data_IF_107009907974
#
_entry.id   IF_107009907974
#
_cell.length_a   1.000
_cell.length_b   1.000
_cell.length_c   1.000
_cell.angle_alpha   90.00
_cell.angle_beta   90.00
_cell.angle_gamma   90.00
#
_symmetry.space_group_name_H-M   'P 1'
#
loop_
_entity.id
_entity.type
_entity.pdbx_description
1 polymer ?
#
# COMPACT_ATOMS: atom_id res chain seq x y z
N UNK A 1 -29.79 10.38 -29.88
CA UNK A 1 -29.00 9.64 -29.02
C UNK A 1 -28.61 10.51 -27.69
N UNK A 2 -29.00 9.31 -26.56
CA UNK A 2 -28.84 10.03 -25.49
C UNK A 2 -27.65 9.80 -25.14
N UNK A 3 -26.57 10.71 -24.77
CA UNK A 3 -25.26 10.53 -24.23
C UNK A 3 -25.44 10.47 -22.51
N UNK A 4 -25.50 9.10 -21.99
CA UNK A 4 -24.96 9.09 -20.74
C UNK A 4 -23.69 9.06 -20.44
N UNK A 5 -24.27 10.30 -19.32
CA UNK A 5 -23.03 11.21 -18.58
C UNK A 5 -22.40 9.70 -17.44
N UNK A 6 -21.04 8.94 -18.00
CA UNK A 6 -20.35 7.89 -17.36
C UNK A 6 -20.14 8.79 -16.24
N UNK A 7 -20.53 9.28 -15.01
CA UNK A 7 -20.31 9.11 -13.99
C UNK A 7 -18.78 8.82 -13.67
N UNK A 8 -17.98 10.56 -13.31
CA UNK A 8 -16.30 9.91 -12.72
C UNK A 8 -16.65 8.95 -11.55
N UNK A 9 -15.92 7.97 -11.78
CA UNK A 9 -15.77 7.40 -10.80
C UNK A 9 -15.09 8.06 -9.52
N UNK A 10 -15.67 7.71 -8.27
CA UNK A 10 -14.81 8.30 -7.50
C UNK A 10 -13.66 7.54 -7.31
N UNK A 11 -12.62 8.38 -6.92
CA UNK A 11 -11.17 7.85 -6.42
C UNK A 11 -11.43 6.26 -5.38
N UNK A 12 -11.24 5.46 -5.86
CA UNK A 12 -10.66 4.14 -4.95
C UNK A 12 -9.81 3.45 -5.07
N UNK A 13 -9.19 4.15 -3.91
CA UNK A 13 -8.03 3.53 -3.45
C UNK A 13 -8.18 2.33 -2.29
N UNK A 14 -7.92 0.63 -3.13
CA UNK A 14 -8.39 -0.25 -2.44
C UNK A 14 -6.60 -0.52 -1.06
N UNK A 15 -7.43 -1.05 -0.70
CA UNK A 15 -6.55 -1.82 0.36
C UNK A 15 -5.28 -2.87 0.37
N UNK A 16 -4.19 -2.25 -0.06
CA UNK A 16 -2.89 -3.41 0.06
C UNK A 16 -3.22 -4.69 0.76
N UNK A 17 -3.93 -4.67 1.74
CA UNK A 17 -4.15 -5.98 2.07
C UNK A 17 -5.80 -6.66 2.43
N UNK A 18 -6.82 -5.93 2.78
CA UNK A 18 -8.30 -6.45 2.67
C UNK A 18 -8.79 -6.11 1.25
N UNK A 19 -8.57 -5.51 1.06
CA UNK A 19 -8.90 -5.51 -0.93
C UNK A 19 -10.09 -4.50 -0.68
N UNK A 20 -10.62 -3.99 0.24
CA UNK A 20 -11.72 -2.99 0.33
C UNK A 20 -11.05 -1.46 0.43
N UNK A 21 -11.98 -0.01 -0.10
CA UNK A 21 -11.60 1.07 -0.56
C UNK A 21 -11.12 1.76 1.02
N UNK A 22 -10.19 2.14 0.94
CA UNK A 22 -9.63 3.38 1.88
C UNK A 22 -10.15 4.61 1.78
N UNK A 23 -10.47 5.06 2.76
CA UNK A 23 -11.14 6.61 3.07
C UNK A 23 -10.32 7.12 3.77
N UNK A 24 -10.53 7.01 4.96
CA UNK A 24 -9.62 7.90 6.06
C UNK A 24 -9.04 7.48 6.86
N UNK A 25 -7.67 7.66 7.17
CA UNK A 25 -6.61 7.48 7.93
C UNK A 25 -5.98 5.98 7.42
N UNK A 26 -5.71 6.40 6.11
CA UNK A 26 -4.61 5.16 5.38
C UNK A 26 -3.30 5.29 5.36
N UNK A 27 -2.66 4.68 5.45
CA UNK A 27 -0.93 4.90 5.07
C UNK A 27 -0.60 4.15 3.54
N UNK A 28 0.02 5.38 2.84
CA UNK A 28 0.57 4.62 1.60
C UNK A 28 2.13 4.25 1.70
N UNK A 29 2.38 3.09 1.13
CA UNK A 29 3.47 2.43 1.12
C UNK A 29 4.27 2.66 0.03
N UNK A 30 5.42 3.54 0.36
CA UNK A 30 6.48 4.24 -1.25
C UNK A 30 6.53 2.57 -1.61
N UNK A 31 7.35 1.71 -1.62
CA UNK A 31 7.61 0.43 -1.93
C UNK A 31 6.74 0.28 -3.03
N UNK A 32 5.43 -0.37 -2.47
CA UNK A 32 4.25 -1.26 -3.34
C UNK A 32 3.02 0.02 -4.12
N UNK A 33 3.51 1.28 -3.74
CA UNK A 33 2.24 2.35 -4.02
C UNK A 33 1.17 1.88 -3.52
N UNK A 34 0.58 1.09 -3.04
CA UNK A 34 -0.65 1.16 -2.35
C UNK A 34 -1.18 1.47 -1.14
N UNK A 35 -2.16 1.99 -0.81
CA UNK A 35 -2.75 2.26 0.40
C UNK A 35 -3.28 1.35 1.79
N UNK A 36 -2.80 1.69 2.97
CA UNK A 36 -3.27 0.41 3.75
C UNK A 36 -3.89 1.56 5.08
N UNK A 37 -5.18 0.56 5.51
CA UNK A 37 -5.82 0.97 6.37
C UNK A 37 -5.04 1.50 7.33
N UNK A 38 -4.73 1.56 8.60
CA UNK A 38 -4.35 1.98 9.78
C UNK A 38 -4.57 0.53 10.69
N UNK A 39 -5.63 0.07 10.83
CA UNK A 39 -6.12 -1.18 11.15
C UNK A 39 -5.42 -2.46 10.74
N UNK A 40 -5.20 -2.19 9.59
CA UNK A 40 -4.64 -3.43 8.69
C UNK A 40 -3.09 -3.61 8.57
N UNK A 41 -2.66 -2.18 9.20
CA UNK A 41 -1.28 -2.34 9.35
C UNK A 41 -1.29 -2.22 10.82
N UNK A 42 -1.87 -2.42 12.04
CA UNK A 42 -2.34 -2.53 13.07
C UNK A 42 -0.87 -1.34 13.72
N UNK A 43 -1.23 0.22 13.19
CA UNK A 43 -0.68 1.06 13.67
C UNK A 43 -1.64 1.90 14.23
N UNK A 44 -1.53 2.29 15.50
CA UNK A 44 -2.43 2.78 16.55
C UNK A 44 -2.39 3.99 16.26
N UNK A 45 -3.20 5.22 17.26
CA UNK A 45 -3.21 6.91 16.75
C UNK A 45 -1.53 7.34 17.66
N UNK A 46 -1.39 7.22 18.21
CA UNK A 46 -0.25 7.23 19.01
C UNK A 46 1.36 7.31 18.05
N UNK A 47 1.38 5.91 17.61
CA UNK A 47 2.12 5.74 15.90
C UNK A 47 1.75 6.21 14.90
N UNK A 48 0.60 6.40 14.70
CA UNK A 48 0.23 7.18 13.59
C UNK A 48 0.89 8.72 13.62
N UNK A 49 0.58 9.45 14.45
CA UNK A 49 0.79 10.76 14.74
C UNK A 49 2.63 10.56 14.62
N UNK A 50 3.35 9.82 15.32
CA UNK A 50 4.69 9.79 15.07
C UNK A 50 4.96 9.27 13.95
N UNK A 51 4.70 8.83 13.25
CA UNK A 51 4.82 8.49 11.57
C UNK A 51 4.30 10.23 10.60
N UNK A 52 3.44 10.30 10.99
CA UNK A 52 3.23 12.27 10.71
C UNK A 52 4.36 13.15 10.59
N UNK A 53 4.80 13.09 12.13
CA UNK A 53 6.21 14.17 12.53
C UNK A 53 7.37 13.47 11.94
N UNK A 54 7.72 12.19 11.36
CA UNK A 54 8.81 11.53 10.67
C UNK A 54 8.86 11.88 9.08
N UNK A 55 9.97 12.75 8.77
CA UNK A 55 10.25 12.91 7.38
C UNK A 55 10.51 11.72 6.13
N UNK A 56 10.24 10.62 7.19
CA UNK A 56 10.79 9.32 6.21
C UNK A 56 9.51 8.54 5.76
N UNK A 57 9.46 7.83 4.40
CA UNK A 57 8.84 7.74 3.90
C UNK A 57 7.88 6.29 4.09
N UNK A 58 6.58 6.00 4.79
CA UNK A 58 6.00 4.42 5.42
C UNK A 58 6.39 3.57 4.29
N UNK A 59 6.68 2.53 5.01
CA UNK A 59 6.71 1.21 4.70
C UNK A 59 5.91 0.15 4.65
N UNK A 60 4.98 -0.62 3.96
CA UNK A 60 4.02 -1.18 4.78
C UNK A 60 4.59 -2.94 5.26
N UNK A 61 3.84 -3.46 6.34
CA UNK A 61 4.32 -4.61 6.87
C UNK A 61 4.81 -5.69 5.93
N UNK A 62 3.86 -6.03 4.36
CA UNK A 62 4.53 -6.57 4.06
C UNK A 62 5.76 -6.29 2.55
N UNK A 63 6.11 -5.26 2.94
CA UNK A 63 7.61 -4.69 2.27
C UNK A 63 8.91 -4.64 3.06
N UNK A 64 8.50 -4.31 4.63
CA UNK A 64 9.63 -4.04 5.60
C UNK A 64 9.75 -5.69 6.26
N UNK A 65 10.90 -5.51 6.84
CA UNK A 65 11.96 -5.91 7.68
C UNK A 65 10.81 -5.73 9.30
N UNK A 66 11.69 -6.53 10.15
CA UNK A 66 10.75 -6.33 11.65
C UNK A 66 11.44 -5.20 12.19
N UNK A 67 12.88 -4.79 11.42
CA UNK A 67 13.39 -3.47 12.18
C UNK A 67 12.83 -2.07 11.22
N UNK A 68 12.08 -2.72 10.41
CA UNK A 68 11.43 -1.19 9.59
C UNK A 68 11.39 -1.02 8.38
N UNK A 69 12.45 -1.48 8.18
CA UNK A 69 13.68 -1.28 6.69
C UNK A 69 13.27 -2.08 5.58
N UNK A 70 12.89 -1.56 4.11
CA UNK A 70 12.89 -2.46 3.44
C UNK A 70 13.59 -3.64 2.86
N UNK A 71 12.54 -4.91 3.21
CA UNK A 71 13.43 -6.27 2.79
C UNK A 71 13.84 -6.45 1.27
N UNK A 72 14.74 -6.43 1.04
CA UNK A 72 15.82 -6.46 -0.03
C UNK A 72 15.37 -7.42 -0.70
N UNK A 73 15.30 -8.98 0.44
CA UNK A 73 15.33 -10.46 -0.38
C UNK A 73 14.18 -10.30 -0.72
N UNK A 74 13.08 -10.41 -0.18
CA UNK A 74 11.54 -10.25 -0.13
C UNK A 74 11.14 -9.89 -1.68
N UNK A 75 11.74 -8.38 -2.12
CA UNK A 75 11.86 -7.43 -2.93
C UNK A 75 12.19 -8.40 -4.41
N UNK A 76 13.67 -9.21 -4.32
CA UNK A 76 13.94 -9.96 -5.23
C UNK A 76 13.40 -10.73 -5.48
N UNK A 77 12.41 -11.55 -4.47
CA UNK A 77 11.89 -13.27 -4.45
C UNK A 77 10.76 -12.87 -6.05
N UNK A 78 9.66 -11.83 -5.43
CA UNK A 78 8.97 -11.31 -6.10
C UNK A 78 9.53 -10.87 -7.54
N UNK A 79 10.44 -10.03 -7.39
CA UNK A 79 10.94 -9.90 -8.64
C UNK A 79 10.71 -11.25 -10.02
N UNK A 80 11.96 -12.64 -9.15
CA UNK A 80 11.84 -13.60 -9.41
C UNK A 80 10.16 -14.65 -10.07
N UNK A 81 9.10 -13.84 -9.31
CA UNK A 81 8.12 -14.84 -10.01
C UNK A 81 7.18 -14.22 -10.69
N UNK A 82 7.58 -12.70 -10.84
CA UNK A 82 7.14 -11.92 -12.13
C UNK A 82 8.48 -12.18 -13.69
N UNK A 83 9.47 -12.57 -13.32
CA UNK A 83 10.30 -13.23 -14.50
C UNK A 83 10.09 -14.58 -14.69
N UNK A 84 9.58 -15.20 -14.11
CA UNK A 84 9.39 -16.73 -14.69
C UNK A 84 7.74 -16.61 -15.38
N UNK A 85 6.84 -15.66 -15.26
CA UNK A 85 5.81 -15.38 -15.76
C UNK A 85 6.54 -14.49 -17.59
N UNK A 86 7.19 -13.81 -17.56
CA UNK A 86 7.65 -13.65 -18.61
C UNK A 86 8.48 -14.53 -19.78
N UNK A 87 8.91 -15.60 -19.51
CA UNK A 87 9.64 -16.69 -20.18
C UNK A 87 8.44 -17.81 -20.27
N UNK A 88 7.58 -17.69 -19.86
CA UNK A 88 6.70 -18.95 -20.69
C UNK A 88 5.35 -18.22 -21.61
#
# INVERSE_FOLDING_TARGET
MVRRQTIKKKNEWPCGACKKNCLHSSLFCVVCEKWFHCDCEKVNKQTLKLLSDIPEDYICSFCRCEDGHFDYLMGIERLRKVGYLIKA
#
